data_IF_185129549332
#
_entry.id   IF_185129549332
#
_cell.length_a   1.000
_cell.length_b   1.000
_cell.length_c   1.000
_cell.angle_alpha   90.00
_cell.angle_beta   90.00
_cell.angle_gamma   90.00
#
_symmetry.space_group_name_H-M   'P 1'
#
loop_
_entity.id
_entity.type
_entity.pdbx_description
1 polymer ?
#
# COMPACT_ATOMS: atom_id res chain seq x y z
N UNK A 1 -3.38 -5.23 6.87
CA UNK A 1 -5.02 -5.49 6.49
C UNK A 1 -6.20 -4.90 7.31
N UNK A 2 -6.36 -3.97 6.67
CA UNK A 2 -7.71 -3.30 6.90
C UNK A 2 -8.86 -3.64 6.39
N UNK A 3 -10.08 -4.40 6.74
CA UNK A 3 -11.54 -4.38 6.42
C UNK A 3 -12.29 -3.33 6.61
N UNK A 4 -12.63 -2.50 5.81
CA UNK A 4 -13.70 -1.52 6.45
C UNK A 4 -14.77 -1.99 6.86
N UNK A 5 -15.61 -3.20 6.38
CA UNK A 5 -16.84 -3.64 7.01
C UNK A 5 -16.92 -4.07 7.94
N UNK A 6 -15.47 -3.81 8.93
CA UNK A 6 -15.50 -4.22 10.52
C UNK A 6 -15.51 -2.84 10.96
N UNK A 7 -16.58 -2.65 11.81
CA UNK A 7 -17.08 -1.32 12.23
C UNK A 7 -15.69 -0.77 13.05
N UNK A 8 -15.17 -1.82 13.87
CA UNK A 8 -14.16 -1.40 14.65
C UNK A 8 -12.91 -1.20 14.24
N UNK A 9 -12.48 -1.52 13.21
CA UNK A 9 -11.15 -1.38 12.16
C UNK A 9 -11.68 -0.04 11.46
N UNK A 10 -12.86 0.30 10.89
CA UNK A 10 -13.57 1.54 10.29
C UNK A 10 -13.20 2.68 11.31
N UNK A 11 -13.24 2.57 12.47
CA UNK A 11 -13.61 3.61 13.99
C UNK A 11 -12.04 3.86 14.11
N UNK A 12 -10.89 2.46 14.11
CA UNK A 12 -9.44 2.93 14.06
C UNK A 12 -9.06 3.75 13.32
N UNK A 13 -10.03 3.11 11.83
CA UNK A 13 -8.81 3.99 10.39
C UNK A 13 -9.12 5.85 10.75
N UNK A 14 -10.33 5.97 10.92
CA UNK A 14 -10.78 7.31 11.40
C UNK A 14 -9.89 8.14 12.54
N UNK A 15 -9.92 7.18 13.98
CA UNK A 15 -9.14 8.01 14.81
C UNK A 15 -8.06 8.00 14.31
N UNK A 16 -6.95 6.96 13.64
CA UNK A 16 -5.59 7.43 12.96
C UNK A 16 -5.29 8.70 11.86
N UNK A 17 -6.47 8.55 10.93
CA UNK A 17 -6.52 9.60 10.49
C UNK A 17 -6.69 11.05 10.65
N UNK A 18 -7.38 11.25 12.23
CA UNK A 18 -7.43 12.31 12.92
C UNK A 18 -6.09 12.59 13.66
N UNK A 19 -5.26 11.96 14.59
CA UNK A 19 -4.29 11.86 14.98
C UNK A 19 -3.00 12.03 13.82
N UNK A 20 -2.75 11.39 12.63
CA UNK A 20 -1.76 11.58 11.88
C UNK A 20 -1.87 12.48 10.66
N UNK A 21 -3.37 13.04 10.58
CA UNK A 21 -3.86 13.47 9.42
C UNK A 21 -3.25 13.29 7.92
N UNK A 22 -2.53 14.50 7.41
CA UNK A 22 -1.53 14.55 6.64
C UNK A 22 0.07 13.22 6.24
N UNK A 23 0.37 12.88 7.69
CA UNK A 23 1.69 12.32 7.31
C UNK A 23 1.05 10.58 7.57
N UNK A 24 -0.21 10.29 7.25
CA UNK A 24 -1.03 8.66 7.16
C UNK A 24 -0.80 8.02 5.79
N UNK A 25 -0.10 7.56 5.29
CA UNK A 25 -0.75 6.63 3.82
C UNK A 25 -1.74 6.64 3.62
N UNK A 26 -2.58 7.15 2.62
CA UNK A 26 -3.15 6.93 2.23
C UNK A 26 -4.14 6.46 1.31
N UNK A 27 -3.09 5.11 0.33
CA UNK A 27 -3.54 3.83 0.09
C UNK A 27 -4.18 3.01 1.39
N UNK A 28 -4.64 2.22 1.21
CA UNK A 28 -5.04 1.29 2.26
C UNK A 28 -4.80 0.13 2.08
N UNK A 29 -4.10 -0.91 2.99
CA UNK A 29 -3.76 -2.48 2.47
C UNK A 29 -4.75 -2.93 2.46
N UNK A 30 -5.43 -3.54 1.87
CA UNK A 30 -6.77 -4.43 1.63
C UNK A 30 -6.14 -5.90 1.56
N UNK A 31 -7.04 -6.85 2.61
CA UNK A 31 -6.80 -8.43 2.54
C UNK A 31 -7.32 -9.05 0.95
N UNK A 32 -5.91 -10.07 0.26
CA UNK A 32 -5.87 -10.29 -0.55
C UNK A 32 -5.80 -11.81 -0.86
N UNK A 33 -6.62 -12.92 -1.25
CA UNK A 33 -6.25 -14.22 -1.28
C UNK A 33 -4.96 -14.47 -1.61
N UNK A 34 -4.38 -13.55 -2.56
CA UNK A 34 -3.40 -13.53 -3.34
C UNK A 34 -1.61 -13.57 -2.46
N UNK A 35 -2.11 -12.89 -1.43
CA UNK A 35 -1.06 -12.12 -0.22
C UNK A 35 -0.96 -13.98 0.71
N UNK A 36 -2.49 -14.28 0.72
CA UNK A 36 -1.78 -15.84 1.22
C UNK A 36 -1.92 -16.72 0.90
N UNK A 37 -1.66 -16.89 -0.59
CA UNK A 37 -1.46 -17.76 -1.53
C UNK A 37 0.16 -17.46 -1.54
N UNK A 38 0.82 -17.16 -1.74
CA UNK A 38 2.45 -16.18 -2.15
C UNK A 38 2.46 -16.37 -0.33
N UNK A 39 2.31 -16.05 0.91
CA UNK A 39 2.69 -16.85 2.17
C UNK A 39 2.74 -17.87 2.30
N UNK A 40 2.18 -19.10 1.95
CA UNK A 40 1.75 -20.11 2.15
C UNK A 40 3.01 -20.97 1.26
N UNK A 41 3.86 -20.15 0.88
CA UNK A 41 4.92 -20.56 -0.52
C UNK A 41 6.39 -19.42 0.16
N UNK A 42 6.08 -19.18 1.48
CA UNK A 42 7.21 -18.03 1.56
C UNK A 42 7.64 -16.91 0.85
N UNK A 43 7.33 -16.47 -0.08
CA UNK A 43 7.39 -15.58 -1.40
C UNK A 43 6.47 -14.52 -0.87
N UNK A 44 6.62 -13.62 -1.65
CA UNK A 44 5.99 -12.32 -1.95
C UNK A 44 5.03 -12.34 -3.28
N UNK A 45 3.53 -11.53 -3.48
CA UNK A 45 3.28 -11.81 -4.56
C UNK A 45 3.66 -11.28 -5.77
N UNK A 46 4.73 -10.90 -5.49
CA UNK A 46 5.46 -10.09 -6.93
C UNK A 46 6.29 -11.54 -7.82
N UNK A 47 6.80 -12.42 -6.94
CA UNK A 47 7.36 -13.85 -7.07
C UNK A 47 6.76 -14.83 -7.79
N UNK A 48 5.34 -14.84 -7.69
CA UNK A 48 4.40 -15.73 -8.01
C UNK A 48 4.48 -15.64 -9.93
N UNK A 49 4.53 -16.67 -9.86
CA UNK A 49 4.70 -17.26 -11.87
C UNK A 49 3.23 -16.78 -12.59
N UNK A 50 2.39 -16.32 -11.68
CA UNK A 50 1.77 -16.27 -12.14
C UNK A 50 0.00 -15.98 -10.98
N UNK A 51 -1.06 -15.71 -11.68
CA UNK A 51 -2.16 -15.62 -10.60
C UNK A 51 -2.88 -16.79 -10.25
N UNK A 52 -3.11 -17.07 -9.16
CA UNK A 52 -3.23 -18.03 -8.19
C UNK A 52 -4.91 -18.01 -7.93
N UNK A 53 -5.17 -17.16 -7.71
CA UNK A 53 -7.34 -17.12 -7.49
C UNK A 53 -7.41 -17.08 -8.88
N UNK A 54 -7.30 -15.80 -9.49
CA UNK A 54 -7.66 -14.71 -10.75
C UNK A 54 -6.82 -13.95 -11.42
N UNK A 55 -6.79 -13.67 -12.31
CA UNK A 55 -6.02 -12.65 -13.20
C UNK A 55 -6.59 -11.08 -12.38
N UNK A 56 -7.93 -11.15 -12.34
CA UNK A 56 -8.33 -9.78 -11.63
C UNK A 56 -8.23 -9.93 -10.27
N UNK A 57 -8.22 -10.22 -9.43
CA UNK A 57 -7.61 -10.54 -7.74
C UNK A 57 -6.19 -10.15 -7.99
N UNK A 58 -5.36 -10.68 -9.18
CA UNK A 58 -3.94 -10.85 -8.48
C UNK A 58 -3.35 -9.09 -9.38
N UNK A 59 -4.46 -8.88 -9.95
CA UNK A 59 -4.16 -7.17 -10.70
C UNK A 59 -4.38 -6.10 -9.60
N UNK A 60 -5.68 -6.54 -9.32
CA UNK A 60 -6.15 -5.48 -7.41
C UNK A 60 -5.00 -5.78 -6.65
N UNK A 61 -4.53 -6.37 -6.25
CA UNK A 61 -3.72 -6.85 -4.80
C UNK A 61 -2.12 -6.32 -5.20
N UNK A 62 -1.72 -6.18 -6.77
CA UNK A 62 -1.15 -5.44 -7.32
C UNK A 62 -0.37 -3.98 -6.85
N UNK A 63 -2.01 -3.36 -7.87
CA UNK A 63 -2.33 -2.34 -7.88
C UNK A 63 -2.57 -1.56 -6.39
N UNK A 64 -3.46 -2.76 -5.19
CA UNK A 64 -2.50 -1.49 -4.02
C UNK A 64 -1.49 -2.07 -3.16
N UNK A 65 -0.64 -2.42 -3.62
CA UNK A 65 0.72 -3.39 -2.98
C UNK A 65 1.52 -2.38 -3.24
N UNK A 66 1.61 -1.76 -4.70
CA UNK A 66 2.35 -0.88 -5.11
C UNK A 66 1.66 0.75 -4.93
N UNK A 67 0.34 0.86 -4.70
CA UNK A 67 0.30 1.95 -3.95
C UNK A 67 0.71 2.48 -2.74
N UNK A 68 1.02 1.37 -2.31
CA UNK A 68 1.21 2.07 -0.47
C UNK A 68 2.81 1.49 -0.50
N UNK A 69 3.65 0.99 -1.26
CA UNK A 69 5.28 1.03 -1.68
C UNK A 69 5.58 1.90 -2.66
N UNK A 70 4.81 2.58 -3.36
CA UNK A 70 4.94 4.13 -3.75
C UNK A 70 4.91 5.29 -3.36
N UNK A 71 3.87 5.06 -1.91
CA UNK A 71 3.42 6.11 -1.50
C UNK A 71 4.78 6.26 -0.24
N UNK A 72 4.96 5.02 0.06
CA UNK A 72 6.50 4.74 1.59
C UNK A 72 7.40 5.10 0.70
N UNK A 73 7.83 5.11 -0.46
CA UNK A 73 9.24 5.79 -1.26
C UNK A 73 8.87 7.23 -1.52
N UNK A 74 7.59 7.41 -1.87
CA UNK A 74 8.23 9.11 -2.00
C UNK A 74 8.37 9.57 -1.07
N UNK A 75 7.69 8.87 0.79
CA UNK A 75 7.60 10.09 2.08
C UNK A 75 9.17 9.73 2.30
N UNK A 76 9.66 8.61 1.94
CA UNK A 76 11.06 8.21 2.38
C UNK A 76 12.33 9.68 1.37
N UNK A 77 11.43 9.62 0.28
CA UNK A 77 12.43 10.62 -0.59
C UNK A 77 12.37 12.12 -0.32
N UNK A 78 11.15 12.54 0.20
CA UNK A 78 11.01 13.79 1.12
C UNK A 78 11.96 13.87 2.08
N UNK A 79 12.16 12.84 2.76
CA UNK A 79 13.25 13.27 3.65
C UNK A 79 14.68 13.32 3.16
N UNK A 80 14.70 13.53 2.38
CA UNK A 80 16.16 13.09 1.71
C UNK A 80 16.79 14.30 0.55
N UNK A 81 17.53 15.63 0.85
CA UNK A 81 17.65 17.12 0.16
C UNK A 81 18.01 16.88 -1.25
N UNK A 82 18.76 15.79 -1.07
CA UNK A 82 19.19 15.18 -2.76
C UNK A 82 18.23 15.46 -3.20
N UNK A 83 16.82 14.32 -3.27
CA UNK A 83 16.08 14.30 -3.79
C UNK A 83 14.61 15.20 -4.38
N UNK A 84 15.00 16.46 -3.25
CA UNK A 84 14.02 17.70 -3.58
C UNK A 84 14.02 18.11 -5.24
N UNK A 85 15.35 18.31 -5.76
CA UNK A 85 15.18 18.46 -7.18
C UNK A 85 14.56 17.97 -7.94
N UNK A 86 14.22 16.88 -8.05
CA UNK A 86 13.95 15.53 -8.86
C UNK A 86 12.50 16.16 -7.75
N UNK A 87 12.11 15.73 -7.20
CA UNK A 87 10.67 16.04 -6.57
C UNK A 87 9.69 17.13 -6.45
N UNK A 88 10.23 18.14 -6.86
CA UNK A 88 9.78 19.44 -7.06
C UNK A 88 9.08 19.38 -8.70
N UNK A 89 10.21 18.87 -9.55
CA UNK A 89 9.93 18.53 -11.23
C UNK A 89 8.76 18.07 -11.35
N UNK A 90 8.58 16.43 -10.66
CA UNK A 90 7.63 15.62 -10.66
C UNK A 90 6.48 16.06 -9.63
N UNK A 91 6.18 17.25 -8.93
CA UNK A 91 5.14 17.93 -8.55
C UNK A 91 4.82 17.28 -6.98
N UNK A 92 6.23 16.86 -6.07
CA UNK A 92 5.50 15.95 -5.02
C UNK A 92 6.15 17.10 -4.15
N UNK A 93 7.19 17.90 -4.26
CA UNK A 93 7.79 19.06 -3.54
C UNK A 93 7.62 20.41 -3.65
#
# INVERSE_FOLDING_TARGET
>A
KVDENKSMQRGLLDLMRQIYGNAMIRTPLKDSAEIDNATARLMTVYELSGPITSKQVRDRCLTYLDGVCGEIELDIRRTWPSHLGRLRKEGHA
#
